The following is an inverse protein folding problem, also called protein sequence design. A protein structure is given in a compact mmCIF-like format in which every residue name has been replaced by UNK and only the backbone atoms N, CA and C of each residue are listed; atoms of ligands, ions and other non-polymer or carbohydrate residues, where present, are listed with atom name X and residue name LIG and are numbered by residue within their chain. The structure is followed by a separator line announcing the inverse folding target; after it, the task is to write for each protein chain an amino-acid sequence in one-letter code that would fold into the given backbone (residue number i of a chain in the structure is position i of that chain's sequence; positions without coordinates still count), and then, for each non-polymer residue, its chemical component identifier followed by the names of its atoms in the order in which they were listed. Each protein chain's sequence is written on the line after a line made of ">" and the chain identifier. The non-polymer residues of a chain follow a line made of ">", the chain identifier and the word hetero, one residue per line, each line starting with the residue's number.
data_IF_765916584114
#
_entry.id   IF_765916584114
#
_cell.length_a   1.000
_cell.length_b   1.000
_cell.length_c   1.000
_cell.angle_alpha   90.00
_cell.angle_beta   90.00
_cell.angle_gamma   90.00
#
_symmetry.space_group_name_H-M   'P 1'
#
loop_
_entity.id
_entity.type
_entity.pdbx_description
1 polymer ?
#
# COMPACT_ATOMS: atom_id res chain seq x y z
N UNK A 1 73.67 -42.53 -28.83
CA UNK A 1 73.24 -41.27 -28.16
C UNK A 1 71.99 -40.48 -28.61
N UNK A 2 71.24 -41.12 -28.05
CA UNK A 2 69.69 -40.46 -27.90
C UNK A 2 69.45 -39.45 -27.12
N UNK A 3 69.39 -38.10 -27.26
CA UNK A 3 69.11 -36.75 -26.35
C UNK A 3 67.33 -36.59 -26.32
N UNK A 4 66.88 -36.99 -25.22
CA UNK A 4 65.38 -36.34 -24.98
C UNK A 4 65.52 -35.36 -24.58
N UNK A 5 64.67 -34.85 -25.35
CA UNK A 5 64.20 -32.93 -25.73
C UNK A 5 62.58 -33.25 -24.53
N UNK A 6 63.03 -32.70 -23.50
CA UNK A 6 61.96 -32.49 -22.28
C UNK A 6 60.84 -31.17 -22.75
N UNK A 7 59.89 -31.66 -23.28
CA UNK A 7 58.67 -30.29 -23.51
C UNK A 7 58.26 -29.50 -22.74
N UNK A 8 58.65 -28.78 -21.67
CA UNK A 8 58.05 -28.51 -20.39
C UNK A 8 56.59 -27.55 -21.18
N UNK A 9 55.19 -27.58 -20.95
CA UNK A 9 54.49 -27.59 -21.16
C UNK A 9 53.85 -26.49 -19.94
N UNK A 10 53.92 -25.16 -20.04
CA UNK A 10 53.50 -24.16 -19.12
C UNK A 10 52.10 -24.07 -19.85
N UNK A 11 51.17 -24.58 -18.36
CA UNK A 11 49.37 -24.69 -18.74
C UNK A 11 49.87 -23.24 -17.79
N UNK A 12 49.09 -21.98 -18.55
CA UNK A 12 48.41 -21.16 -17.65
C UNK A 12 47.35 -20.78 -17.37
N UNK A 13 47.18 -21.12 -16.10
CA UNK A 13 45.53 -21.22 -15.70
C UNK A 13 45.43 -19.96 -15.79
N UNK A 14 44.31 -19.27 -16.54
CA UNK A 14 43.95 -17.97 -16.70
C UNK A 14 42.93 -18.35 -15.46
N UNK A 15 42.48 -18.04 -14.52
CA UNK A 15 41.58 -17.96 -13.42
C UNK A 15 40.77 -16.65 -13.79
N UNK A 16 39.78 -17.38 -14.73
CA UNK A 16 38.43 -16.67 -14.79
C UNK A 16 37.52 -16.09 -13.43
N UNK A 17 38.26 -15.34 -12.55
CA UNK A 17 37.14 -14.69 -11.07
C UNK A 17 36.57 -13.88 -12.49
N UNK A 18 35.61 -14.06 -12.67
CA UNK A 18 34.36 -13.91 -12.65
C UNK A 18 33.98 -13.46 -11.47
N UNK A 19 33.58 -12.39 -10.75
CA UNK A 19 32.58 -11.53 -10.05
C UNK A 19 31.78 -11.46 -10.67
N UNK A 20 30.47 -12.56 -10.58
CA UNK A 20 29.25 -12.28 -10.73
C UNK A 20 28.99 -11.69 -9.24
N UNK A 21 28.79 -10.71 -9.31
CA UNK A 21 28.06 -9.52 -8.49
C UNK A 21 26.37 -9.91 -8.89
N UNK A 22 26.40 -10.89 -8.01
CA UNK A 22 24.89 -11.32 -7.57
C UNK A 22 24.62 -10.04 -6.70
N UNK A 23 23.89 -8.72 -7.48
CA UNK A 23 23.05 -7.79 -6.83
C UNK A 23 21.90 -8.61 -6.15
N UNK A 24 22.03 -7.74 -5.00
CA UNK A 24 20.78 -8.25 -4.02
C UNK A 24 19.52 -8.16 -4.46
N UNK A 25 18.49 -8.91 -4.09
CA UNK A 25 17.34 -8.44 -4.56
C UNK A 25 16.51 -7.85 -3.43
N UNK A 26 15.68 -6.64 -4.19
CA UNK A 26 15.17 -6.43 -3.38
C UNK A 26 12.64 -6.24 -3.59
N UNK A 27 12.72 -7.32 -2.12
CA UNK A 27 11.12 -7.73 -2.69
C UNK A 27 10.53 -7.04 -2.02
N UNK A 28 9.59 -6.28 -2.67
CA UNK A 28 8.64 -5.35 -2.37
C UNK A 28 6.87 -6.08 -2.36
N UNK A 29 6.76 -5.89 -1.11
CA UNK A 29 5.45 -6.27 -0.87
C UNK A 29 4.57 -5.21 -1.29
N UNK A 30 3.22 -5.15 -1.95
CA UNK A 30 2.19 -4.96 -2.69
C UNK A 30 1.17 -4.97 -1.89
N UNK A 31 -0.05 -5.22 -2.94
CA UNK A 31 -1.13 -5.97 -2.34
C UNK A 31 -1.97 -6.78 -2.86
N UNK A 32 -3.43 -6.91 -2.80
CA UNK A 32 -3.65 -7.85 -4.01
C UNK A 32 -3.56 -7.07 -5.43
N UNK A 33 -4.07 -8.09 -6.78
CA UNK A 33 -4.36 -7.67 -8.10
C UNK A 33 -5.10 -6.49 -8.38
N UNK A 34 -4.98 -5.26 -9.22
CA UNK A 34 -5.76 -4.30 -9.01
C UNK A 34 -5.93 -3.50 -8.06
N UNK A 35 -5.54 -3.52 -6.23
CA UNK A 35 -5.28 -2.83 -5.57
C UNK A 35 -4.23 -1.84 -6.17
N UNK A 36 -4.08 -0.57 -5.42
CA UNK A 36 -3.09 0.54 -5.91
C UNK A 36 -1.71 0.51 -5.33
N UNK A 37 -1.53 -0.01 -4.23
CA UNK A 37 -0.11 -0.48 -3.42
C UNK A 37 0.67 -1.64 -5.13
N UNK A 38 -0.58 -2.28 -5.42
CA UNK A 38 0.37 -3.09 -6.51
C UNK A 38 0.29 -2.75 -7.93
N UNK A 39 -0.43 -2.05 -8.19
CA UNK A 39 0.22 -1.30 -9.31
C UNK A 39 1.17 0.17 -9.14
N UNK A 40 1.52 0.33 -8.12
CA UNK A 40 2.49 1.50 -7.58
C UNK A 40 3.49 0.57 -7.25
N UNK A 41 3.64 -0.76 -6.73
CA UNK A 41 4.57 -1.81 -6.78
C UNK A 41 5.21 -1.92 -8.18
N UNK A 42 4.48 -2.16 -9.30
CA UNK A 42 5.01 -2.47 -10.29
C UNK A 42 5.77 -1.95 -11.17
N UNK A 43 5.17 -0.41 -11.49
CA UNK A 43 5.66 0.73 -11.66
C UNK A 43 6.71 1.37 -11.20
N UNK A 44 6.64 1.45 -9.97
CA UNK A 44 8.25 1.62 -8.91
C UNK A 44 9.24 0.66 -9.32
N UNK A 45 8.64 -0.83 -9.41
CA UNK A 45 10.27 -1.96 -9.52
C UNK A 45 10.59 -1.71 -11.02
N UNK A 46 9.45 -1.70 -12.00
CA UNK A 46 9.67 -1.17 -13.46
C UNK A 46 11.10 -0.75 -13.51
N UNK A 47 10.68 0.67 -12.46
CA UNK A 47 11.30 2.38 -13.49
C UNK A 47 13.08 2.14 -12.72
N UNK A 48 12.73 1.14 -11.02
CA UNK A 48 14.57 0.64 -10.34
C UNK A 48 14.82 0.04 -11.03
N UNK A 49 14.20 -1.14 -11.96
CA UNK A 49 15.16 -2.08 -12.60
C UNK A 49 15.72 -1.48 -13.92
N UNK A 50 15.34 -0.16 -14.22
CA UNK A 50 16.02 0.41 -15.06
C UNK A 50 16.90 1.25 -15.14
N UNK A 51 17.52 2.03 -14.16
CA UNK A 51 18.01 2.40 -13.33
C UNK A 51 19.94 2.08 -13.88
N UNK A 52 19.87 0.65 -13.54
CA UNK A 52 21.10 -0.07 -13.69
C UNK A 52 21.52 0.08 -12.18
N UNK A 53 21.35 -0.01 -11.28
CA UNK A 53 21.46 -0.10 -9.56
C UNK A 53 22.02 -1.68 -9.22
N UNK A 54 22.69 -1.86 -8.64
CA UNK A 54 23.84 -3.15 -8.22
C UNK A 54 22.66 -4.14 -7.36
N UNK A 55 21.38 -3.81 -7.36
CA UNK A 55 20.01 -4.53 -7.04
C UNK A 55 19.34 -4.56 -7.79
N UNK A 56 18.20 -5.83 -7.76
CA UNK A 56 17.28 -5.79 -8.71
C UNK A 56 15.70 -5.87 -7.53
N UNK A 57 14.56 -4.70 -7.62
CA UNK A 57 13.66 -5.03 -7.53
C UNK A 57 12.45 -6.37 -7.82
N UNK A 58 11.67 -6.54 -7.24
CA UNK A 58 10.82 -7.85 -7.09
C UNK A 58 9.54 -7.76 -6.78
N UNK A 59 8.08 -7.10 -7.72
CA UNK A 59 6.99 -7.60 -6.37
C UNK A 59 6.39 -9.45 -5.88
N UNK A 60 6.20 -8.60 -5.01
CA UNK A 60 5.38 -9.54 -4.23
C UNK A 60 3.72 -9.46 -3.98
N UNK A 61 2.71 -10.72 -4.68
CA UNK A 61 1.81 -9.77 -4.05
C UNK A 61 1.51 -10.47 -2.54
N UNK A 62 0.55 -9.78 -1.94
CA UNK A 62 0.63 -9.68 -0.88
C UNK A 62 -1.17 -9.54 -0.33
N UNK A 63 -1.36 -9.75 1.02
CA UNK A 63 -3.32 -9.08 1.66
C UNK A 63 -3.33 -7.56 1.82
N UNK A 64 -2.08 -6.77 1.54
CA UNK A 64 -1.97 -5.64 1.85
C UNK A 64 -1.07 -5.33 3.30
N UNK A 65 -1.63 -4.15 4.37
CA UNK A 65 -0.64 -3.35 5.20
C UNK A 65 -0.56 -4.58 6.53
N UNK A 66 -1.55 -5.22 6.81
CA UNK A 66 -0.88 -5.91 7.98
C UNK A 66 0.19 -7.33 7.86
N UNK A 67 -0.38 -7.87 6.30
CA UNK A 67 0.88 -8.65 5.77
C UNK A 67 2.19 -8.07 5.44
N UNK A 68 2.20 -6.88 4.72
CA UNK A 68 3.67 -6.47 4.30
C UNK A 68 3.99 -6.13 6.03
N UNK A 69 3.74 -5.42 7.13
CA UNK A 69 4.38 -5.31 8.13
C UNK A 69 5.02 -6.75 8.61
N UNK A 70 4.37 -7.55 8.86
CA UNK A 70 4.52 -8.63 9.16
C UNK A 70 5.41 -9.73 8.35
N UNK A 71 5.52 -9.23 6.96
CA UNK A 71 6.87 -9.94 6.16
C UNK A 71 7.41 -9.01 5.80
N UNK A 72 7.69 -8.02 6.29
CA UNK A 72 8.56 -7.57 6.33
C UNK A 72 9.93 -7.58 7.71
N UNK A 73 8.60 -7.88 9.28
CA UNK A 73 9.35 -8.01 10.25
C UNK A 73 9.66 -10.01 10.10
N UNK A 74 9.11 -10.90 9.68
CA UNK A 74 10.05 -11.75 8.83
C UNK A 74 11.17 -12.15 8.16
N UNK A 75 11.64 -10.92 7.39
CA UNK A 75 12.03 -10.72 6.27
C UNK A 75 12.06 -11.44 5.00
N UNK A 76 10.92 -11.68 4.87
CA UNK A 76 10.27 -12.04 3.25
C UNK A 76 10.25 -10.97 2.76
N UNK A 77 10.17 -9.33 2.85
CA UNK A 77 10.43 -8.86 2.08
C UNK A 77 11.13 -7.43 2.70
N UNK A 78 11.80 -6.80 1.85
CA UNK A 78 12.48 -5.82 1.99
C UNK A 78 11.97 -4.19 2.18
N UNK A 79 10.96 -4.29 1.31
CA UNK A 79 10.28 -2.92 1.39
C UNK A 79 8.32 -3.46 1.39
N UNK A 80 7.90 -2.22 1.72
CA UNK A 80 6.31 -2.29 1.32
C UNK A 80 5.71 -1.47 1.64
N UNK A 81 4.43 -1.18 1.13
CA UNK A 81 3.59 0.02 1.57
C UNK A 81 2.37 -0.35 2.71
N UNK A 82 2.13 0.37 3.31
CA UNK A 82 1.24 0.30 4.74
C UNK A 82 0.05 1.50 5.20
N UNK A 83 -0.42 1.47 6.12
CA UNK A 83 -1.30 2.38 6.73
C UNK A 83 -0.79 2.98 7.65
N UNK A 84 -0.69 4.13 7.93
CA UNK A 84 -0.08 4.81 9.29
C UNK A 84 -0.57 4.36 10.65
N UNK A 85 -1.48 4.42 10.13
CA UNK A 85 -2.16 3.73 12.22
C UNK A 85 -1.92 2.40 12.57
N UNK A 86 -1.56 1.39 11.42
CA UNK A 86 -1.18 -0.17 11.37
C UNK A 86 0.44 -0.06 11.82
N UNK A 87 0.56 1.03 10.74
CA UNK A 87 2.62 1.01 11.35
C UNK A 87 2.70 1.55 12.95
N UNK A 88 2.21 2.65 12.98
CA UNK A 88 1.73 3.06 14.38
C UNK A 88 2.19 2.18 15.78
N UNK A 89 0.94 1.56 15.03
CA UNK A 89 0.55 -0.27 15.97
C UNK A 89 1.41 -0.94 16.10
N UNK A 90 2.36 -1.43 15.15
CA UNK A 90 3.39 -2.50 15.05
C UNK A 90 4.41 -2.00 15.48
N UNK A 91 4.78 -0.62 15.32
CA UNK A 91 6.40 -0.26 15.99
C UNK A 91 6.30 -0.20 17.24
N UNK A 92 5.20 -0.08 18.03
CA UNK A 92 5.10 -0.27 19.49
C UNK A 92 6.06 -1.72 19.77
N UNK A 93 5.70 -2.69 19.45
CA UNK A 93 6.84 -4.22 19.51
C UNK A 93 7.43 -4.22 18.30
N UNK A 94 7.64 -3.56 17.37
CA UNK A 94 9.29 -3.67 16.14
C UNK A 94 9.87 -2.28 15.88
N UNK A 95 10.14 -1.72 16.77
CA UNK A 95 11.19 -1.36 17.20
C UNK A 95 12.34 -0.78 15.03
N UNK A 96 12.04 -2.19 14.86
CA UNK A 96 13.30 -2.08 13.64
C UNK A 96 12.56 -1.59 12.33
N UNK A 97 10.92 -1.34 11.99
CA UNK A 97 10.73 -0.34 10.94
C UNK A 97 11.08 0.86 10.91
N UNK A 98 11.36 1.17 9.52
CA UNK A 98 11.60 1.93 9.33
C UNK A 98 10.59 2.90 8.13
N UNK A 99 10.22 4.25 7.91
CA UNK A 99 10.01 4.51 7.03
C UNK A 99 10.43 5.05 5.77
N UNK A 100 10.22 5.29 4.83
CA UNK A 100 10.86 5.93 3.33
C UNK A 100 10.21 7.27 2.79
N UNK A 101 9.09 7.23 2.72
CA UNK A 101 8.27 8.32 2.15
C UNK A 101 6.42 7.78 2.89
N UNK A 102 5.58 8.76 2.73
CA UNK A 102 4.27 8.98 2.78
C UNK A 102 3.93 9.04 1.09
N UNK A 103 3.31 8.47 0.27
CA UNK A 103 2.61 8.36 -0.79
C UNK A 103 1.80 9.10 -1.19
N UNK A 104 0.70 9.01 -0.38
CA UNK A 104 -1.02 9.75 -0.92
C UNK A 104 -1.90 9.23 0.56
N UNK A 105 -3.32 9.49 0.25
CA UNK A 105 -4.04 9.46 1.07
C UNK A 105 -5.47 8.38 0.47
N UNK A 106 -5.13 7.44 1.39
CA UNK A 106 -6.04 6.41 1.17
C UNK A 106 -7.82 6.74 1.89
N UNK A 107 -8.67 6.41 1.21
CA UNK A 107 -9.89 7.29 1.22
C UNK A 107 -10.59 5.64 2.13
N UNK A 108 -11.50 6.31 2.41
CA UNK A 108 -12.51 4.66 3.19
C UNK A 108 -13.62 4.98 2.50
N UNK A 109 -14.12 3.80 1.86
CA UNK A 109 -15.50 3.74 1.01
C UNK A 109 -16.71 2.98 1.41
N UNK A 110 -17.65 2.94 1.69
CA UNK A 110 -18.45 1.62 1.87
C UNK A 110 -19.34 1.97 0.65
N UNK A 111 -19.75 0.83 -0.15
CA UNK A 111 -20.12 0.82 -1.49
C UNK A 111 -21.25 -0.14 -1.30
N UNK A 112 -22.77 -0.40 -1.53
CA UNK A 112 -23.72 -1.13 -1.80
C UNK A 112 -24.31 -0.40 -3.44
N UNK A 113 -25.36 -1.31 -3.80
CA UNK A 113 -26.21 -1.21 -4.96
C UNK A 113 -26.83 -0.31 -4.57
N UNK A 114 -26.52 0.74 -6.09
CA UNK A 114 -28.02 1.69 -5.39
C UNK A 114 -29.59 1.27 -5.12
N UNK A 115 -30.22 0.17 -5.65
CA UNK A 115 -31.27 -0.23 -5.42
C UNK A 115 -31.46 -0.91 -4.54
N UNK A 116 -30.74 -1.12 -3.38
CA UNK A 116 -30.01 -1.69 -1.75
C UNK A 116 -31.52 -0.73 -1.15
N UNK A 117 -31.62 -0.85 -0.09
CA UNK A 117 -32.47 -0.69 1.28
C UNK A 117 -31.38 0.14 2.37
N UNK A 118 -30.14 -0.49 1.60
CA UNK A 118 -29.08 0.17 2.98
C UNK A 118 -28.95 1.74 2.15
N UNK A 119 -29.05 2.76 3.19
CA UNK A 119 -29.14 4.10 3.26
C UNK A 119 -27.96 4.89 4.14
N UNK A 120 -27.29 4.03 5.48
CA UNK A 120 -26.75 4.20 6.06
C UNK A 120 -26.31 3.32 6.86
N UNK A 121 -25.02 3.72 7.73
CA UNK A 121 -24.35 2.54 8.34
C UNK A 121 -25.68 1.89 9.32
N UNK A 122 -26.64 2.41 10.14
CA UNK A 122 -27.39 1.63 11.10
C UNK A 122 -28.04 0.65 10.01
N UNK A 123 -28.28 0.79 8.61
CA UNK A 123 -28.80 0.13 7.80
C UNK A 123 -28.06 -1.61 7.60
N UNK A 124 -27.00 -1.61 7.84
CA UNK A 124 -26.26 -2.72 7.67
C UNK A 124 -26.82 -4.06 8.39
N UNK A 125 -27.89 -3.52 9.42
CA UNK A 125 -28.18 -4.28 10.84
C UNK A 125 -28.55 -5.90 9.76
N UNK A 126 -28.59 -6.81 9.76
CA UNK A 126 -29.10 -8.22 9.01
C UNK A 126 -28.25 -8.55 7.33
N UNK A 127 -27.31 -7.57 7.18
CA UNK A 127 -26.19 -7.50 6.25
C UNK A 127 -25.37 -8.46 6.43
N UNK A 128 -24.80 -8.65 4.53
CA UNK A 128 -23.62 -9.48 4.72
C UNK A 128 -22.62 -8.21 3.89
N UNK A 129 -21.27 -7.62 5.15
CA UNK A 129 -20.55 -6.96 4.58
C UNK A 129 -19.33 -7.55 4.09
N UNK A 130 -18.52 -7.03 2.75
CA UNK A 130 -17.11 -7.56 2.91
C UNK A 130 -16.49 -6.35 3.36
N UNK A 131 -15.52 -6.82 4.73
CA UNK A 131 -14.28 -5.75 5.14
C UNK A 131 -12.98 -6.10 4.38
N UNK A 132 -13.04 -6.45 3.21
CA UNK A 132 -11.38 -6.49 2.59
C UNK A 132 -10.80 -7.76 3.54
N UNK A 133 -9.66 -8.17 2.06
CA UNK A 133 -8.83 -9.38 2.54
C UNK A 133 -8.50 -9.45 3.93
N UNK A 134 -8.22 -10.54 4.70
CA UNK A 134 -7.86 -10.78 5.30
C UNK A 134 -6.31 -10.21 5.57
N UNK A 135 -5.87 -9.70 6.69
CA UNK A 135 -4.54 -8.64 7.18
C UNK A 135 -4.08 -7.66 6.14
N UNK A 136 -5.38 -7.29 5.55
CA UNK A 136 -5.67 -5.64 4.61
C UNK A 136 -5.63 -4.54 5.83
N UNK A 137 -5.40 -3.21 5.13
CA UNK A 137 -5.86 -2.48 5.75
C UNK A 137 -7.01 -2.34 6.20
N UNK A 138 -7.89 -2.42 4.62
CA UNK A 138 -9.22 -2.15 4.54
C UNK A 138 -10.06 -3.29 5.79
N UNK A 139 -9.43 -4.26 6.16
CA UNK A 139 -10.26 -5.08 7.04
C UNK A 139 -9.98 -4.24 8.65
N UNK A 140 -8.82 -3.43 8.62
CA UNK A 140 -8.66 -2.81 9.87
C UNK A 140 -9.86 -1.64 10.25
N UNK A 141 -9.59 -0.93 9.30
CA UNK A 141 -10.89 0.71 9.05
C UNK A 141 -12.03 -0.17 9.30
N UNK A 142 -12.39 -1.32 8.11
CA UNK A 142 -13.73 -1.74 7.97
C UNK A 142 -13.92 -2.10 9.36
N UNK A 143 -13.34 -3.05 10.73
CA UNK A 143 -14.05 -3.33 11.52
C UNK A 143 -13.85 -2.57 12.99
N UNK A 144 -12.89 -1.52 13.36
CA UNK A 144 -13.17 -0.43 13.63
C UNK A 144 -14.23 0.44 13.45
N UNK A 145 -14.66 0.84 12.53
CA UNK A 145 -15.34 1.72 11.77
C UNK A 145 -17.37 1.01 12.62
N UNK A 146 -17.48 -0.14 12.09
CA UNK A 146 -18.76 -1.12 12.06
C UNK A 146 -18.37 -1.19 13.77
N UNK A 147 -17.31 -1.00 14.58
CA UNK A 147 -17.46 -1.24 15.84
C UNK A 147 -18.10 0.10 16.76
N UNK A 148 -17.20 1.36 16.45
CA UNK A 148 -17.33 2.82 16.41
C UNK A 148 -19.30 2.96 16.37
N UNK A 149 -19.58 2.10 14.72
CA UNK A 149 -20.97 2.28 14.63
C UNK A 149 -22.10 1.64 15.22
N UNK A 150 -21.36 0.70 16.03
CA UNK A 150 -22.16 -0.06 16.89
C UNK A 150 -22.85 -1.47 16.59
N UNK A 151 -21.83 -1.80 15.36
CA UNK A 151 -22.60 -2.54 14.44
C UNK A 151 -21.37 -3.75 14.89
N UNK A 152 -21.73 -4.84 15.96
CA UNK A 152 -21.01 -5.86 16.07
C UNK A 152 -21.35 -6.83 15.30
N UNK A 153 -20.63 -8.17 14.75
CA UNK A 153 -20.38 -9.26 14.01
C UNK A 153 -21.80 -10.00 14.65
N UNK A 154 -22.41 -9.85 15.51
CA UNK A 154 -23.64 -10.47 15.53
C UNK A 154 -24.64 -9.64 15.33
N UNK A 155 -24.52 -8.67 14.62
CA UNK A 155 -25.35 -7.72 13.63
C UNK A 155 -25.20 -7.68 12.20
N UNK A 156 -24.34 -7.97 11.96
CA UNK A 156 -23.55 -7.59 10.67
C UNK A 156 -22.57 -9.07 10.04
N UNK A 157 -22.78 -10.09 9.03
CA UNK A 157 -22.37 -10.89 8.56
C UNK A 157 -21.44 -10.26 7.88
N UNK A 158 -19.93 -10.53 8.52
CA UNK A 158 -18.76 -10.18 7.42
C UNK A 158 -17.96 -11.24 6.56
N UNK A 159 -17.59 -11.09 5.73
CA UNK A 159 -16.70 -11.74 4.82
C UNK A 159 -15.31 -10.83 4.40
N UNK A 160 -14.28 -11.82 4.35
CA UNK A 160 -13.00 -11.23 3.88
C UNK A 160 -12.66 -11.66 2.26
N UNK A 161 -12.77 -10.66 1.47
CA UNK A 161 -12.71 -10.73 -0.20
C UNK A 161 -11.66 -9.58 -0.31
N UNK A 162 -11.13 -9.80 -1.22
CA UNK A 162 -10.26 -9.08 -2.11
C UNK A 162 -11.35 -8.27 -2.89
N UNK A 163 -10.58 -7.30 -3.27
CA UNK A 163 -11.67 -5.80 -4.31
C UNK A 163 -12.34 -6.21 -5.72
N UNK A 164 -11.38 -7.39 -6.18
CA UNK A 164 -12.32 -8.40 -7.44
C UNK A 164 -13.48 -8.89 -7.27
N UNK A 165 -13.07 -10.06 -6.36
CA UNK A 165 -14.05 -10.91 -5.55
C UNK A 165 -15.12 -9.94 -4.56
N UNK A 166 -15.08 -8.68 -4.25
CA UNK A 166 -16.30 -8.00 -3.58
C UNK A 166 -17.36 -7.45 -4.76
N UNK A 167 -16.66 -6.78 -5.37
CA UNK A 167 -17.30 -6.44 -6.17
C UNK A 167 -17.84 -6.84 -7.46
N UNK A 168 -17.83 -8.52 -7.65
CA UNK A 168 -18.40 -9.48 -8.21
C UNK A 168 -19.50 -9.53 -7.11
N UNK A 169 -19.04 -10.21 -6.04
CA UNK A 169 -19.82 -10.49 -5.03
C UNK A 169 -21.29 -9.48 -5.04
N UNK A 170 -20.69 -7.96 -4.73
CA UNK A 170 -21.57 -7.34 -4.98
C UNK A 170 -22.84 -7.45 -5.91
N UNK A 171 -22.38 -7.53 -7.18
CA UNK A 171 -23.07 -7.70 -8.14
C UNK A 171 -24.18 -8.58 -8.60
N UNK A 172 -23.53 -9.28 -7.97
CA UNK A 172 -24.67 -10.85 -7.94
C UNK A 172 -25.64 -11.46 -6.65
N UNK A 173 -25.23 -10.45 -6.27
CA UNK A 173 -25.99 -10.17 -4.47
C UNK A 173 -25.26 -11.15 -3.27
N UNK A 174 -24.41 -11.42 -3.58
CA UNK A 174 -24.05 -12.66 -2.74
C UNK A 174 -23.42 -11.78 -1.68
N UNK A 175 -23.31 -10.27 -1.23
CA UNK A 175 -22.89 -9.76 -0.52
C UNK A 175 -23.62 -8.19 -0.31
N UNK A 176 -24.19 -7.63 -0.07
CA UNK A 176 -25.10 -6.31 0.37
C UNK A 176 -23.89 -5.29 0.57
N UNK A 177 -22.84 -5.00 0.78
CA UNK A 177 -22.07 -3.68 0.78
C UNK A 177 -20.41 -4.36 0.92
N UNK A 178 -19.37 -3.65 0.48
CA UNK A 178 -18.20 -4.15 0.76
C UNK A 178 -17.61 -2.40 1.33
N UNK A 179 -16.26 -2.61 2.06
CA UNK A 179 -15.60 -1.67 2.25
C UNK A 179 -14.42 -1.61 1.26
N UNK A 180 -13.77 -0.33 0.64
CA UNK A 180 -12.38 -0.41 0.17
C UNK A 180 -11.77 0.95 0.81
N UNK A 181 -10.49 0.50 0.96
CA UNK A 181 -9.32 1.87 1.72
C UNK A 181 -8.38 1.79 0.72
N UNK A 182 -8.43 2.81 -0.26
CA UNK A 182 -7.83 3.11 -1.54
C UNK A 182 -7.79 4.51 -1.75
N UNK A 183 -7.18 5.00 -2.76
CA UNK A 183 -6.51 6.50 -3.26
C UNK A 183 -8.10 6.73 -4.21
N UNK A 184 -8.00 7.57 -4.13
CA UNK A 184 -9.49 7.95 -5.20
C UNK A 184 -8.76 8.67 -6.43
N UNK A 185 -9.71 8.40 -7.82
CA UNK A 185 -10.33 7.31 -8.04
C UNK A 185 -9.86 5.89 -7.81
N UNK A 186 -10.71 4.66 -7.00
CA UNK A 186 -10.10 3.51 -6.98
C UNK A 186 -10.58 2.41 -8.39
N UNK A 187 -9.86 1.83 -9.44
CA UNK A 187 -10.25 1.43 -10.21
C UNK A 187 -11.38 0.50 -10.27
N UNK A 188 -11.24 -0.55 -9.50
CA UNK A 188 -12.81 -1.38 -9.00
C UNK A 188 -14.10 -0.64 -8.74
N UNK A 189 -13.99 0.30 -7.89
CA UNK A 189 -15.47 0.91 -7.84
C UNK A 189 -15.55 1.89 -8.86
N UNK A 190 -14.76 2.60 -9.70
CA UNK A 190 -14.90 2.87 -11.02
C UNK A 190 -15.49 2.36 -12.47
N UNK A 191 -14.78 1.02 -12.30
CA UNK A 191 -15.05 0.03 -13.54
C UNK A 191 -16.74 -0.69 -12.75
N UNK A 192 -16.93 -0.54 -11.68
CA UNK A 192 -18.27 -1.25 -10.81
C UNK A 192 -19.20 -0.47 -11.42
N UNK A 193 -19.12 1.33 -11.24
CA UNK A 193 -20.06 2.44 -11.34
C UNK A 193 -20.53 2.45 -12.39
N UNK A 194 -20.11 1.64 -13.90
CA UNK A 194 -20.01 1.92 -14.94
C UNK A 194 -20.91 0.97 -15.47
N UNK A 195 -20.82 -0.47 -14.57
CA UNK A 195 -21.30 -1.66 -14.88
C UNK A 195 -23.29 -1.96 -14.55
N UNK A 196 -22.31 -1.35 -13.06
CA UNK A 196 -23.85 -1.47 -11.83
C UNK A 196 -24.11 -0.15 -11.45
N UNK A 197 -25.45 0.51 -11.50
CA UNK A 197 -25.28 1.68 -10.63
C UNK A 197 -25.18 0.90 -9.38
N UNK A 198 -24.45 2.04 -8.20
CA UNK A 198 -23.77 2.08 -6.93
C UNK A 198 -24.26 3.35 -5.89
N UNK A 199 -24.25 3.12 -5.09
CA UNK A 199 -24.47 4.07 -3.56
C UNK A 199 -23.10 4.25 -3.06
N UNK A 200 -22.63 5.60 -2.62
CA UNK A 200 -21.46 5.46 -1.33
C UNK A 200 -22.59 5.52 0.02
N UNK A 201 -22.23 5.10 1.10
CA UNK A 201 -22.56 5.14 2.51
C UNK A 201 -21.94 6.22 3.19
N UNK A 202 -22.19 7.02 3.45
CA UNK A 202 -21.48 8.26 4.30
C UNK A 202 -21.02 7.59 5.39
N UNK A 203 -20.15 8.42 6.17
CA UNK A 203 -19.40 7.74 7.50
C UNK A 203 -20.61 9.14 8.45
N UNK A 204 -21.01 8.42 9.95
CA UNK A 204 -21.15 9.53 10.52
C UNK A 204 -20.78 10.56 11.13
N UNK A 205 -21.03 11.25 11.78
CA UNK A 205 -19.72 12.42 11.90
C UNK A 205 -19.42 11.85 14.06
N UNK A 206 -20.62 10.82 14.13
CA UNK A 206 -20.13 10.29 15.36
C UNK A 206 -18.78 9.58 15.14
N UNK A 207 -19.26 8.28 14.46
CA UNK A 207 -17.97 7.52 13.39
C UNK A 207 -16.56 8.18 13.26
N UNK A 208 -16.71 8.90 12.34
CA UNK A 208 -15.79 9.54 12.00
C UNK A 208 -14.72 10.31 13.33
N UNK A 209 -15.52 11.19 14.15
CA UNK A 209 -14.81 11.61 15.08
C UNK A 209 -13.88 10.30 16.40
N UNK A 210 -14.50 9.40 16.21
CA UNK A 210 -14.01 7.91 17.36
C UNK A 210 -12.98 7.49 16.76
N UNK A 211 -12.69 7.52 15.14
CA UNK A 211 -11.65 7.29 13.78
C UNK A 211 -10.62 7.87 14.53
N UNK A 212 -11.08 9.54 14.53
CA UNK A 212 -9.65 10.61 14.89
C UNK A 212 -9.28 10.85 16.08
N UNK A 213 -10.20 10.13 17.21
CA UNK A 213 -9.88 10.12 18.31
C UNK A 213 -8.62 8.62 18.62
N UNK A 214 -9.36 8.02 18.11
CA UNK A 214 -8.39 6.42 18.04
C UNK A 214 -6.98 6.41 18.10
N UNK A 215 -6.57 7.68 16.42
CA UNK A 215 -5.22 7.41 16.18
C UNK A 215 -5.43 8.95 15.49
N UNK A 216 -3.77 9.37 15.72
CA UNK A 216 -3.79 10.57 14.98
C UNK A 216 -3.43 10.37 13.63
N UNK A 217 -3.49 9.16 13.14
CA UNK A 217 -2.84 8.60 11.55
C UNK A 217 -4.55 9.23 10.82
N UNK A 218 -5.40 9.08 11.28
CA UNK A 218 -6.91 9.45 10.67
C UNK A 218 -6.92 10.55 10.31
N UNK A 219 -7.13 10.98 9.11
CA UNK A 219 -7.87 12.24 8.78
C UNK A 219 -9.23 12.34 8.43
N UNK A 220 -10.05 13.13 8.18
CA UNK A 220 -11.82 13.68 8.05
C UNK A 220 -12.01 13.96 6.74
N UNK A 221 -12.46 12.95 5.35
CA UNK A 221 -12.05 13.39 4.28
C UNK A 221 -13.90 13.48 3.76
N UNK A 222 -13.42 14.05 2.29
CA UNK A 222 -14.75 13.67 1.26
C UNK A 222 -14.43 13.75 0.19
N UNK A 223 -15.72 12.81 0.14
CA UNK A 223 -15.04 11.93 -1.88
C UNK A 223 -15.68 12.98 -2.41
N UNK A 224 -15.72 13.90 -3.44
CA UNK A 224 -16.59 14.81 -4.37
C UNK A 224 -17.42 14.50 -5.10
N UNK A 225 -18.84 15.04 -4.77
CA UNK A 225 -19.91 14.59 -6.19
C UNK A 225 -19.32 14.04 -7.18
N UNK A 226 -19.56 13.49 -7.98
CA UNK A 226 -18.83 12.73 -9.49
C UNK A 226 -18.09 12.17 -9.35
N UNK A 227 -17.10 11.67 -8.55
CA UNK A 227 -15.78 11.09 -8.21
C UNK A 227 -16.14 9.56 -9.14
N UNK A 228 -17.51 9.37 -8.97
CA UNK A 228 -18.13 7.68 -9.75
C UNK A 228 -19.29 8.34 -10.65
N UNK A 229 -19.73 7.39 -11.57
CA UNK A 229 -20.73 7.02 -12.31
C UNK A 229 -21.69 7.37 -11.52
N UNK A 230 -22.68 8.05 -11.49
CA UNK A 230 -24.08 8.58 -10.94
C UNK A 230 -23.96 8.68 -9.23
N UNK A 231 -22.65 8.82 -8.56
CA UNK A 231 -22.83 9.32 -7.51
C UNK A 231 -22.79 11.00 -7.85
N UNK A 232 -23.56 11.56 -6.81
CA UNK A 232 -24.16 13.15 -7.12
C UNK A 232 -24.03 13.89 -6.01
N UNK A 233 -23.70 13.33 -5.05
CA UNK A 233 -23.84 14.28 -3.75
C UNK A 233 -21.84 13.62 -2.70
N UNK A 234 -21.25 14.66 -2.37
CA UNK A 234 -20.47 14.78 -1.26
C UNK A 234 -20.62 13.51 -0.22
N UNK A 235 -19.64 13.05 -0.15
CA UNK A 235 -19.53 11.65 0.56
C UNK A 235 -18.58 12.11 2.06
N UNK A 236 -18.86 12.42 3.08
CA UNK A 236 -18.41 12.08 4.27
C UNK A 236 -17.74 11.01 4.54
N UNK A 237 -16.16 10.69 5.23
CA UNK A 237 -16.02 9.61 5.40
C UNK A 237 -14.37 10.03 6.25
N UNK A 238 -13.52 9.06 5.99
CA UNK A 238 -11.61 8.80 6.64
C UNK A 238 -10.65 8.42 6.16
N UNK A 239 -9.74 9.25 5.96
CA UNK A 239 -8.85 8.74 5.18
C UNK A 239 -7.56 8.35 6.12
N UNK A 240 -6.86 7.54 5.27
CA UNK A 240 -5.57 7.41 6.34
C UNK A 240 -4.13 7.34 4.78
N UNK A 241 -2.83 7.88 5.67
CA UNK A 241 -1.90 7.92 4.48
C UNK A 241 -1.48 6.89 4.90
N UNK A 242 -0.96 6.02 2.92
CA UNK A 242 0.07 5.27 2.92
C UNK A 242 1.18 5.34 3.03
N UNK A 243 2.05 4.50 3.78
CA UNK A 243 3.37 4.90 3.61
C UNK A 243 3.98 3.88 3.01
N UNK A 244 5.36 4.23 2.32
CA UNK A 244 6.31 3.51 1.67
C UNK A 244 7.13 2.95 2.97
N UNK A 245 7.34 1.66 3.66
CA UNK A 245 8.52 1.03 4.61
C UNK A 245 9.51 0.19 4.24
N UNK A 246 10.48 -0.19 5.59
CA UNK A 246 11.38 -0.97 5.40
C UNK A 246 11.70 -1.17 6.94
N UNK A 247 13.06 -2.08 6.47
CA UNK A 247 13.41 -2.22 7.98
C UNK A 247 14.64 -1.00 8.32
N UNK A 248 15.36 -1.22 9.19
CA UNK A 248 16.67 -0.42 9.81
C UNK A 248 17.98 -1.21 8.87
N UNK A 249 18.02 -2.29 8.81
CA UNK A 249 18.65 -3.71 8.48
C UNK A 249 19.16 -3.43 6.91
N UNK A 250 18.14 -2.85 6.51
CA UNK A 250 18.53 -2.35 4.85
C UNK A 250 19.51 -1.33 4.56
N UNK A 251 20.19 -1.97 3.49
CA UNK A 251 21.38 -0.97 3.27
C UNK A 251 21.08 0.40 2.82
N UNK A 252 21.54 1.44 3.68
CA UNK A 252 21.27 3.13 3.85
C UNK A 252 21.38 3.59 2.13
N UNK A 253 22.26 2.98 1.05
CA UNK A 253 22.56 3.24 -0.14
C UNK A 253 21.40 2.95 -1.09
N UNK A 254 20.89 1.72 -1.04
CA UNK A 254 19.62 0.85 -1.53
C UNK A 254 18.62 2.12 -1.14
N UNK A 255 18.29 2.14 0.09
CA UNK A 255 17.29 3.32 0.79
C UNK A 255 17.35 4.62 -0.16
N UNK A 256 18.58 5.10 0.15
CA UNK A 256 18.62 6.89 -0.47
C UNK A 256 18.46 6.64 -2.34
N UNK A 257 18.67 5.47 -2.65
CA UNK A 257 18.56 5.60 -4.56
C UNK A 257 16.91 5.21 -4.76
N UNK A 258 16.00 4.26 -3.92
CA UNK A 258 14.81 3.91 -3.88
C UNK A 258 13.93 5.95 -3.45
N UNK A 259 14.29 6.40 -2.23
CA UNK A 259 13.96 7.23 -2.34
C UNK A 259 13.99 8.52 -3.24
N UNK A 260 15.34 8.51 -4.01
CA UNK A 260 15.52 9.35 -4.80
C UNK A 260 14.26 8.84 -6.25
N UNK A 261 14.59 8.46 -6.58
CA UNK A 261 13.74 7.50 -7.86
C UNK A 261 12.33 8.00 -7.79
N UNK A 262 11.87 7.86 -6.21
CA UNK A 262 10.58 8.19 -5.95
C UNK A 262 10.32 9.50 -6.57
N UNK A 263 11.00 10.64 -6.07
CA UNK A 263 10.83 11.68 -6.47
C UNK A 263 11.53 12.37 -7.66
N UNK A 264 12.04 11.93 -8.21
CA UNK A 264 12.59 11.82 -9.65
C UNK A 264 11.92 11.77 -10.99
N UNK A 265 10.98 10.39 -10.40
CA UNK A 265 9.73 9.69 -11.31
C UNK A 265 8.47 9.92 -10.74
N UNK A 266 8.30 10.83 -9.95
CA UNK A 266 6.67 11.21 -9.77
C UNK A 266 5.72 11.33 -10.81
N UNK A 267 6.16 11.69 -11.89
CA UNK A 267 5.24 11.75 -13.19
C UNK A 267 4.75 10.57 -13.34
N UNK A 268 6.22 9.80 -13.92
CA UNK A 268 5.67 8.54 -14.59
C UNK A 268 4.87 7.65 -13.76
N UNK A 269 5.32 7.65 -12.15
CA UNK A 269 3.98 7.00 -11.85
C UNK A 269 3.08 7.03 -11.07
N UNK A 270 2.37 8.61 -11.23
CA UNK A 270 1.11 9.12 -11.43
C UNK A 270 0.43 8.78 -12.68
N UNK A 271 1.33 9.04 -13.81
CA UNK A 271 0.42 8.64 -14.75
C UNK A 271 -0.21 6.83 -15.29
N UNK A 272 1.25 6.20 -14.54
CA UNK A 272 0.98 4.60 -14.72
C UNK A 272 -0.19 4.16 -14.03
N UNK A 273 -0.52 4.79 -12.81
CA UNK A 273 -0.87 4.30 -11.97
C UNK A 273 -2.95 5.09 -11.76
N UNK A 274 -3.28 5.89 -12.98
CA UNK A 274 -3.93 7.20 -12.64
C UNK A 274 -4.63 7.41 -11.32
N UNK A 275 -3.07 7.84 -10.14
CA UNK A 275 -2.70 7.51 -8.82
C UNK A 275 -2.27 9.19 -8.66
N UNK A 276 -3.19 9.87 -8.04
CA UNK A 276 -2.69 11.15 -7.60
C UNK A 276 -1.65 11.00 -6.64
N UNK A 277 -0.12 10.84 -7.13
CA UNK A 277 0.71 10.60 -5.65
C UNK A 277 0.67 12.06 -5.36
N UNK A 278 0.87 12.30 -3.97
CA UNK A 278 0.93 13.83 -3.12
C UNK A 278 2.37 13.92 -2.68
N UNK A 279 3.64 13.08 -3.70
CA UNK A 279 4.68 13.62 -3.31
C UNK A 279 5.11 14.74 -3.07
N UNK A 280 4.79 15.93 -2.56
CA UNK A 280 5.63 16.92 -2.31
C UNK A 280 6.39 16.25 -0.86
N UNK A 281 7.75 16.94 -1.10
CA UNK A 281 8.76 17.00 0.35
C UNK A 281 7.71 16.54 1.79
N UNK A 282 6.87 17.98 1.90
CA UNK A 282 5.89 17.84 3.63
C UNK A 282 5.27 16.81 3.57
N UNK A 283 4.30 16.24 2.18
CA UNK A 283 3.41 15.00 3.05
C UNK A 283 4.19 13.81 2.97
N UNK A 284 5.34 13.93 2.40
CA UNK A 284 6.07 12.36 2.29
C UNK A 284 6.68 12.69 3.60
N UNK A 285 7.01 13.41 4.20
CA UNK A 285 8.04 13.56 5.56
C UNK A 285 6.80 13.86 6.76
N UNK A 286 5.52 14.87 7.00
CA UNK A 286 5.26 14.87 7.84
C UNK A 286 4.05 14.11 7.89
N UNK A 287 3.55 13.80 9.31
CA UNK A 287 2.70 12.83 9.95
C UNK A 287 3.01 11.77 9.79
N UNK A 288 4.32 11.09 9.67
CA UNK A 288 5.24 9.42 9.64
C UNK A 288 4.89 9.57 11.02
N UNK A 289 4.37 7.91 11.25
CA UNK A 289 4.38 7.67 12.72
C UNK A 289 5.19 6.83 13.52
N UNK A 290 6.66 6.65 12.70
CA UNK A 290 7.80 5.93 13.20
C UNK A 290 8.85 6.78 12.64
N UNK A 291 10.13 6.35 13.03
CA UNK A 291 11.35 7.27 12.58
C UNK A 291 11.98 6.95 11.00
N UNK A 292 11.92 7.34 10.23
CA UNK A 292 12.57 7.42 8.75
C UNK A 292 14.12 6.34 8.66
N UNK A 293 13.83 5.81 7.57
CA UNK A 293 15.40 5.34 7.36
C UNK A 293 15.99 6.06 7.28
N UNK A 294 17.83 5.71 7.80
CA UNK A 294 18.68 6.50 7.57
C UNK A 294 19.17 6.99 6.21
N UNK A 295 19.07 5.76 5.05
CA UNK A 295 19.56 6.40 3.66
C UNK A 295 18.08 7.48 3.16
N UNK A 296 16.93 7.02 3.70
CA UNK A 296 15.86 8.04 3.21
C UNK A 296 16.21 9.37 4.29
N UNK A 297 16.46 9.34 5.11
CA UNK A 297 17.09 10.81 5.87
C UNK A 297 17.68 11.84 5.11
N UNK A 298 19.24 10.71 4.64
CA UNK A 298 20.04 11.31 3.75
C UNK A 298 19.26 12.37 1.98
N UNK A 299 18.81 11.64 1.95
CA UNK A 299 18.00 12.31 0.29
C UNK A 299 17.29 13.11 1.10
N UNK A 300 16.62 12.90 2.37
CA UNK A 300 15.74 14.48 2.35
C UNK A 300 16.66 15.94 2.72
N UNK A 301 17.57 15.62 4.00
CA UNK A 301 18.03 16.42 4.18
C UNK A 301 19.30 17.17 3.06
N UNK A 302 19.92 16.23 1.86
CA UNK A 302 20.08 16.69 0.78
C UNK A 302 19.49 18.03 0.05
N UNK A 303 18.16 17.39 -0.04
CA UNK A 303 16.55 18.38 -0.62
C UNK A 303 16.53 19.18 0.11
N UNK A 304 17.36 19.64 1.68
CA UNK A 304 16.84 20.86 2.68
C UNK A 304 15.52 20.51 3.43
N UNK A 305 15.39 19.25 3.47
CA UNK A 305 13.88 18.70 4.20
C UNK A 305 14.73 18.20 5.53
N UNK A 306 14.05 18.33 6.88
CA UNK A 306 14.19 17.49 8.46
C UNK A 306 13.28 16.23 8.35
N UNK A 307 13.65 14.84 8.47
CA UNK A 307 12.70 13.86 9.04
C UNK A 307 12.75 13.83 10.60
N UNK A 308 12.28 13.46 11.34
CA UNK A 308 11.91 13.31 12.74
C UNK A 308 12.87 11.72 12.70
#
# INVERSE_FOLDING_TARGET
>A
MKKKISIMLCIVLFALTGCTTSGSTIRFGAADIGGMYYSFANTFTELANEQGYDFTCKVRTTAGSNANIRLLSDGYIEIGIAQADLIADAYKTNEDLRAIAGLYTETCQLVVRADSDIQTLDDLSGHTVSIGAEESGTERNATQILEFAGMPSSLVATKNLDYIEATKELKTGDIDAFFCTAGLTTTVIDELSKECDIRLIPLTDTVINKMLESSSAYTSEVIPAGTYTGQTTDISTIGVKSVLITKSDVSDDTIEQLTSLLFEKENELSYSNSLKLELTYNFATDGIPIPFHDGAKRYYEVCGYSTN
#
